data_IF_014535992644
#
_entry.id   IF_014535992644
#
_cell.length_a   1.000
_cell.length_b   1.000
_cell.length_c   1.000
_cell.angle_alpha   90.00
_cell.angle_beta   90.00
_cell.angle_gamma   90.00
#
_symmetry.space_group_name_H-M   'P 1'
#
loop_
_entity.id
_entity.type
_entity.pdbx_description
1 polymer ?
#
# COMPACT_ATOMS: atom_id res chain seq x y z
N UNK A 1 29.30 42.61 19.48
CA UNK A 1 28.40 42.09 18.04
C UNK A 1 27.92 40.98 18.81
N UNK A 2 26.56 41.01 19.12
CA UNK A 2 25.55 39.56 18.91
C UNK A 2 25.73 39.05 17.79
N UNK A 3 25.82 37.55 17.69
CA UNK A 3 25.66 37.00 16.68
C UNK A 3 24.21 36.60 16.78
N UNK A 4 23.48 36.30 15.80
CA UNK A 4 21.62 36.17 15.79
C UNK A 4 22.00 34.50 15.37
N UNK A 5 22.02 33.50 16.30
CA UNK A 5 22.08 31.62 15.63
C UNK A 5 20.78 32.02 15.25
N UNK A 6 20.70 31.33 13.73
CA UNK A 6 19.14 30.99 13.04
C UNK A 6 18.88 29.89 13.79
N UNK A 7 17.56 29.33 13.95
CA UNK A 7 17.09 27.94 14.39
C UNK A 7 16.77 27.46 13.09
N UNK A 8 16.71 26.54 12.62
CA UNK A 8 15.73 25.50 11.52
C UNK A 8 15.11 25.46 12.30
N UNK A 9 14.07 25.49 11.58
CA UNK A 9 12.79 25.07 11.59
C UNK A 9 12.23 24.34 11.02
N UNK A 10 12.07 22.86 12.05
CA UNK A 10 11.40 21.69 11.30
C UNK A 10 10.21 21.31 10.95
N UNK A 11 9.48 21.24 9.65
CA UNK A 11 8.31 21.18 9.70
C UNK A 11 8.01 20.28 10.13
N UNK A 12 6.88 20.86 11.03
CA UNK A 12 5.98 19.78 11.78
C UNK A 12 5.49 18.56 10.55
N UNK A 13 5.77 17.47 10.96
CA UNK A 13 5.31 16.15 10.19
C UNK A 13 3.33 16.48 10.25
N UNK A 14 2.88 16.56 9.11
CA UNK A 14 1.15 16.70 9.21
C UNK A 14 0.67 15.24 9.91
N UNK A 15 -0.53 14.96 9.74
CA UNK A 15 -1.15 13.89 10.39
C UNK A 15 -0.82 12.98 9.58
N UNK A 16 -0.68 11.69 10.12
CA UNK A 16 -0.30 10.60 9.55
C UNK A 16 -1.42 9.85 8.69
N UNK A 17 -1.48 9.46 7.42
CA UNK A 17 -1.90 8.88 6.63
C UNK A 17 -2.18 7.35 6.40
N UNK A 18 -3.20 6.74 7.23
CA UNK A 18 -3.71 5.29 7.00
C UNK A 18 -4.09 4.72 5.91
N UNK A 19 -3.95 3.50 5.20
CA UNK A 19 -3.89 2.75 4.25
C UNK A 19 -4.05 1.22 4.73
N UNK A 20 -5.14 0.21 4.59
CA UNK A 20 -5.04 -0.94 4.90
C UNK A 20 -4.11 -1.29 3.43
N UNK A 21 -3.43 -3.01 3.54
CA UNK A 21 -3.04 -3.80 3.11
C UNK A 21 -4.17 -3.85 2.36
N UNK A 22 -3.60 -3.71 1.06
CA UNK A 22 -4.12 -4.53 -0.47
C UNK A 22 -5.37 -3.29 -0.90
N UNK A 23 -5.49 -2.50 -0.20
CA UNK A 23 -6.61 -1.10 -1.13
C UNK A 23 -5.63 -0.34 -1.08
N UNK A 24 -6.85 1.00 -1.64
CA UNK A 24 -6.41 2.08 -2.41
C UNK A 24 -7.18 3.29 -2.04
N UNK A 25 -6.39 4.38 -1.46
CA UNK A 25 -7.27 5.47 -1.09
C UNK A 25 -6.48 6.81 -1.96
N UNK A 26 -7.39 7.48 -2.21
CA UNK A 26 -7.38 8.79 -2.89
C UNK A 26 -7.00 10.28 -2.29
N UNK A 27 -5.74 10.56 -2.46
CA UNK A 27 -5.14 11.83 -1.94
C UNK A 27 -5.44 12.79 -2.61
N UNK A 28 -6.08 13.92 -2.50
CA UNK A 28 -5.97 15.24 -3.50
C UNK A 28 -5.31 16.29 -2.71
N UNK A 29 -4.43 16.96 -3.97
CA UNK A 29 -3.53 17.40 -3.72
C UNK A 29 -3.80 19.70 -3.81
N UNK A 30 -3.52 19.98 -2.86
CA UNK A 30 -3.79 21.58 -3.09
C UNK A 30 -2.83 22.40 -4.78
N UNK A 31 -2.40 21.12 -5.17
CA UNK A 31 -1.46 21.92 -5.67
C UNK A 31 -0.50 20.78 -6.66
N UNK A 32 -0.66 21.06 -7.95
CA UNK A 32 -0.26 20.33 -9.09
C UNK A 32 1.47 19.49 -8.53
N UNK A 33 1.32 17.96 -8.37
CA UNK A 33 2.54 17.40 -8.29
C UNK A 33 3.56 17.54 -9.42
N UNK A 34 4.33 17.42 -9.59
CA UNK A 34 5.32 17.00 -10.12
C UNK A 34 6.51 16.06 -9.61
N UNK A 35 7.30 15.97 -8.80
CA UNK A 35 7.75 14.72 -8.05
C UNK A 35 7.02 14.40 -6.79
N UNK A 36 7.43 13.06 -6.83
CA UNK A 36 6.71 12.35 -6.06
C UNK A 36 7.39 11.18 -5.30
N UNK A 37 7.98 11.10 -4.00
CA UNK A 37 9.32 9.89 -3.67
C UNK A 37 7.99 9.44 -2.31
N UNK A 38 8.28 7.99 -2.21
CA UNK A 38 7.92 7.07 -1.36
C UNK A 38 8.94 6.82 -0.62
N UNK A 39 9.22 6.31 0.56
CA UNK A 39 10.27 6.36 1.29
C UNK A 39 11.11 4.52 0.94
N UNK A 40 9.49 3.72 1.11
CA UNK A 40 10.00 2.22 0.58
C UNK A 40 8.34 1.82 -0.13
N UNK A 41 8.78 1.48 -1.65
CA UNK A 41 8.11 0.94 -2.02
C UNK A 41 7.09 -0.18 -1.80
N UNK A 42 8.18 -1.44 -0.99
CA UNK A 42 7.04 -2.44 -0.51
C UNK A 42 6.38 -2.32 0.19
N UNK A 43 5.93 -0.91 1.00
CA UNK A 43 4.97 -0.71 1.95
C UNK A 43 4.05 0.05 1.23
N UNK A 44 4.10 0.58 0.27
CA UNK A 44 3.15 1.35 -0.06
C UNK A 44 3.66 1.82 -1.61
N UNK A 45 2.51 2.39 -2.39
CA UNK A 45 2.77 3.12 -3.66
C UNK A 45 1.99 3.57 -4.00
N UNK A 46 2.28 4.96 -5.09
CA UNK A 46 1.75 5.55 -5.74
C UNK A 46 1.54 5.86 -6.65
N UNK A 47 0.32 5.78 -7.62
CA UNK A 47 -0.21 6.09 -8.68
C UNK A 47 -0.57 7.71 -9.36
N UNK A 48 -0.37 8.11 -10.48
CA UNK A 48 -0.91 9.55 -10.06
C UNK A 48 -2.11 9.71 -11.41
N UNK A 49 -3.48 9.69 -11.23
CA UNK A 49 -4.32 9.80 -11.65
C UNK A 49 -4.84 11.38 -12.48
N UNK A 50 -4.13 12.08 -11.80
CA UNK A 50 -4.46 13.72 -12.42
C UNK A 50 -2.93 14.51 -11.75
N UNK A 51 -2.66 15.88 -12.01
CA UNK A 51 -1.83 16.80 -11.65
C UNK A 51 -1.84 16.85 -10.50
N UNK A 52 -3.23 17.32 -10.11
CA UNK A 52 -3.72 17.42 -8.02
C UNK A 52 -4.53 15.88 -7.83
N UNK A 53 -4.58 14.28 -8.22
CA UNK A 53 -5.42 13.41 -7.38
C UNK A 53 -4.16 12.54 -7.66
N UNK A 54 -3.86 12.14 -6.15
CA UNK A 54 -2.93 10.67 -6.50
C UNK A 54 -3.74 9.51 -5.79
N UNK A 55 -3.18 8.25 -6.07
CA UNK A 55 -4.00 6.97 -6.05
C UNK A 55 -2.67 5.89 -5.08
N UNK A 56 -3.01 6.01 -3.75
CA UNK A 56 -2.23 5.38 -2.57
C UNK A 56 -2.83 4.19 -2.36
N UNK A 57 -1.30 3.24 -2.73
CA UNK A 57 -2.35 1.92 -2.52
C UNK A 57 -1.11 1.57 -1.38
N UNK A 58 -1.76 0.83 -0.43
CA UNK A 58 -1.03 -0.48 0.68
C UNK A 58 -0.60 -1.72 0.60
N UNK A 59 0.85 -2.07 0.27
CA UNK A 59 1.08 -3.18 -0.16
C UNK A 59 1.61 -4.38 1.10
N UNK A 60 2.30 -3.71 2.04
CA UNK A 60 2.47 -4.39 3.27
C UNK A 60 2.38 -3.91 4.50
N UNK A 61 2.33 -4.79 5.37
CA UNK A 61 2.53 -4.07 7.04
C UNK A 61 3.78 -3.01 7.26
N UNK A 62 3.75 -1.73 7.70
CA UNK A 62 5.17 -1.29 8.00
C UNK A 62 4.35 0.18 8.09
N UNK A 63 5.44 1.02 8.27
CA UNK A 63 4.94 2.38 8.01
C UNK A 63 6.69 2.85 7.00
N UNK A 64 5.86 4.12 6.21
CA UNK A 64 7.08 4.72 4.87
C UNK A 64 6.27 6.14 5.27
N UNK A 65 7.12 6.66 4.60
CA UNK A 65 6.67 8.56 4.03
C UNK A 65 6.45 9.13 3.04
N UNK A 66 5.43 9.27 2.44
CA UNK A 66 5.04 10.18 1.33
C UNK A 66 5.44 11.49 1.18
N UNK A 67 6.26 11.65 0.32
CA UNK A 67 6.52 13.21 -0.28
C UNK A 67 6.23 13.27 -1.25
N UNK A 68 6.00 14.92 -1.65
CA UNK A 68 5.59 15.55 -2.91
C UNK A 68 5.45 16.79 -3.17
N UNK A 69 6.37 17.55 -4.15
CA UNK A 69 6.63 18.17 -4.39
C UNK A 69 6.13 19.29 -5.64
N UNK A 70 5.68 20.28 -5.52
CA UNK A 70 5.36 20.84 -6.65
C UNK A 70 6.83 21.58 -7.91
N UNK A 71 6.56 21.78 -9.08
CA UNK A 71 7.26 22.36 -10.08
C UNK A 71 8.96 23.26 -9.32
N UNK A 72 8.02 23.81 -8.46
CA UNK A 72 9.63 24.84 -8.03
C UNK A 72 9.97 24.14 -6.93
N UNK A 73 9.74 23.17 -6.47
CA UNK A 73 10.82 22.01 -5.08
C UNK A 73 10.13 22.23 -4.20
N UNK A 74 8.72 22.65 -4.18
CA UNK A 74 8.11 23.02 -2.89
C UNK A 74 7.17 21.77 -2.01
N UNK A 75 7.52 21.68 -1.15
CA UNK A 75 6.61 20.49 -0.43
C UNK A 75 5.25 20.70 -0.47
N UNK A 76 4.43 19.84 -1.10
CA UNK A 76 2.96 19.80 -1.19
C UNK A 76 2.05 18.68 0.39
N UNK A 77 3.55 18.19 0.28
CA UNK A 77 3.01 17.10 1.08
C UNK A 77 4.41 16.31 1.43
N UNK A 78 4.35 16.09 3.01
CA UNK A 78 5.38 15.32 3.56
C UNK A 78 4.63 14.85 4.99
N UNK A 79 4.39 13.36 4.89
CA UNK A 79 3.26 12.74 5.66
C UNK A 79 3.73 11.30 6.01
N UNK A 80 3.77 10.38 7.36
CA UNK A 80 3.93 9.05 7.59
C UNK A 80 2.92 8.27 6.88
N UNK A 81 2.73 7.55 6.34
CA UNK A 81 2.07 6.44 6.05
C UNK A 81 2.17 5.03 6.68
N UNK A 82 0.70 4.95 7.37
CA UNK A 82 0.45 3.56 8.29
C UNK A 82 -0.40 2.69 7.30
N UNK A 83 0.29 1.66 6.68
CA UNK A 83 -0.25 0.38 6.42
C UNK A 83 -0.42 -0.52 7.52
N UNK A 84 -1.96 -0.77 7.42
CA UNK A 84 -2.29 -1.59 8.56
C UNK A 84 -3.26 -2.99 7.95
N UNK A 85 -3.93 -4.07 9.23
CA UNK A 85 -4.43 -4.84 8.95
C UNK A 85 -5.76 -4.42 8.09
N UNK A 86 -6.39 -5.20 6.83
CA UNK A 86 -7.67 -4.47 6.55
C UNK A 86 -8.65 -4.79 7.71
N UNK A 87 -9.75 -3.74 7.29
CA UNK A 87 -10.87 -3.75 8.30
C UNK A 87 -11.72 -4.56 8.32
N UNK A 88 -12.49 -5.21 9.15
CA UNK A 88 -13.51 -5.98 9.34
C UNK A 88 -13.47 -7.52 8.53
N UNK A 89 -14.05 -8.34 9.54
CA UNK A 89 -14.74 -9.70 9.02
C UNK A 89 -13.22 -10.71 8.96
N UNK A 90 -11.71 -10.05 9.33
CA UNK A 90 -10.50 -10.90 9.06
C UNK A 90 -10.63 -11.41 10.63
N UNK A 91 -10.34 -12.65 11.10
CA UNK A 91 -9.86 -12.84 12.08
C UNK A 91 -8.59 -14.23 12.06
N UNK A 92 -7.39 -13.94 13.18
CA UNK A 92 -6.24 -14.30 13.14
C UNK A 92 -6.38 -15.38 14.31
N UNK A 93 -5.66 -16.99 13.38
CA UNK A 93 -6.15 -18.00 14.63
C UNK A 93 -4.70 -18.12 14.66
N UNK A 94 -3.95 -18.13 16.05
CA UNK A 94 -2.79 -18.63 16.90
C UNK A 94 -2.84 -19.67 17.53
N UNK A 95 -2.14 -20.83 16.96
CA UNK A 95 -1.75 -22.27 17.72
C UNK A 95 -0.12 -22.53 17.64
N UNK A 96 0.07 -21.96 18.74
CA UNK A 96 1.87 -21.95 18.95
C UNK A 96 2.26 -20.83 18.60
N UNK A 97 3.16 -21.23 17.88
CA UNK A 97 3.69 -19.92 16.97
C UNK A 97 3.01 -19.76 15.48
N UNK A 98 2.13 -20.89 14.72
CA UNK A 98 1.44 -20.97 13.63
C UNK A 98 0.42 -20.15 13.74
N UNK A 99 0.33 -18.88 12.79
CA UNK A 99 -0.39 -18.10 12.56
C UNK A 99 -1.38 -18.50 10.97
N UNK A 100 -2.81 -18.47 11.14
CA UNK A 100 -3.44 -18.35 10.33
C UNK A 100 -4.25 -17.33 10.03
N UNK A 101 -4.64 -16.78 9.13
CA UNK A 101 -5.71 -15.68 9.12
C UNK A 101 -7.09 -15.98 8.15
N UNK A 102 -8.16 -15.75 8.75
CA UNK A 102 -9.62 -16.13 7.78
C UNK A 102 -10.21 -14.78 7.56
N UNK A 103 -10.92 -14.26 6.80
CA UNK A 103 -11.97 -13.64 6.02
C UNK A 103 -13.42 -14.12 6.46
N UNK A 104 -13.81 -13.74 7.75
CA UNK A 104 -15.71 -14.22 7.50
C UNK A 104 -16.26 -13.08 7.56
N UNK A 105 -17.18 -13.79 6.58
CA UNK A 105 -18.40 -12.59 6.30
C UNK A 105 -19.40 -13.60 5.04
N UNK A 106 -20.64 -14.08 6.23
CA UNK A 106 -20.84 -14.72 7.12
C UNK A 106 -19.75 -15.99 7.53
N UNK A 107 -19.63 -16.78 6.49
CA UNK A 107 -18.81 -18.33 6.43
C UNK A 107 -17.24 -17.30 5.99
N UNK A 108 -15.97 -18.32 6.99
CA UNK A 108 -14.78 -18.21 6.64
C UNK A 108 -14.28 -18.61 5.42
N UNK A 109 -13.27 -17.75 4.72
CA UNK A 109 -12.72 -18.02 3.82
C UNK A 109 -11.51 -18.31 4.04
N UNK A 110 -9.88 -18.39 3.27
CA UNK A 110 -8.56 -18.46 3.59
C UNK A 110 -8.22 -17.64 2.44
N UNK A 111 -7.89 -15.80 2.79
CA UNK A 111 -7.67 -14.95 2.50
C UNK A 111 -5.60 -15.56 2.26
N UNK A 112 -4.92 -14.84 1.23
CA UNK A 112 -3.71 -15.00 0.99
C UNK A 112 -3.33 -13.65 2.31
N UNK A 113 -2.49 -13.84 3.10
CA UNK A 113 -2.22 -12.65 4.33
C UNK A 113 -0.54 -12.83 4.80
N UNK A 114 -0.20 -11.92 4.42
CA UNK A 114 1.38 -11.49 4.99
C UNK A 114 1.08 -11.61 6.62
N UNK A 115 2.38 -12.50 6.66
CA UNK A 115 3.09 -13.32 7.95
C UNK A 115 2.18 -14.21 8.68
N UNK A 116 1.51 -15.14 7.42
CA UNK A 116 0.61 -16.60 8.26
C UNK A 116 1.56 -17.55 8.16
N UNK A 117 1.53 -18.37 8.55
CA UNK A 117 2.75 -19.68 8.62
C UNK A 117 3.12 -19.90 7.59
N UNK A 118 4.13 -20.46 6.86
CA UNK A 118 4.75 -20.29 5.69
C UNK A 118 3.82 -21.32 4.40
N UNK A 119 3.97 -22.89 5.52
CA UNK A 119 3.25 -23.69 4.44
C UNK A 119 1.67 -23.03 4.29
N UNK A 120 0.95 -22.49 5.42
CA UNK A 120 -0.07 -22.32 4.86
C UNK A 120 -0.31 -21.03 4.05
N UNK A 121 0.03 -20.26 3.73
CA UNK A 121 0.26 -19.05 2.79
C UNK A 121 0.69 -19.69 1.50
N UNK A 122 2.25 -20.55 1.32
CA UNK A 122 2.29 -21.10 -0.15
C UNK A 122 1.31 -22.25 -0.82
N UNK A 123 0.61 -22.97 0.26
CA UNK A 123 -0.45 -23.52 -0.26
C UNK A 123 -1.67 -22.80 -0.73
N UNK A 124 -1.79 -21.28 -0.04
CA UNK A 124 -3.10 -20.56 -1.08
C UNK A 124 -2.88 -19.91 -2.09
N UNK A 125 -1.21 -19.51 -2.06
CA UNK A 125 -0.28 -18.92 -3.21
C UNK A 125 -0.71 -19.85 -3.98
N UNK A 126 0.07 -21.01 -4.53
CA UNK A 126 -0.63 -22.24 -5.38
C UNK A 126 -1.77 -22.16 -5.77
N UNK A 127 -3.15 -22.07 -5.08
CA UNK A 127 -4.24 -22.40 -5.55
C UNK A 127 -4.60 -21.26 -6.29
N UNK A 128 -4.24 -20.17 -6.01
CA UNK A 128 -4.04 -18.52 -6.19
C UNK A 128 -3.47 -18.62 -7.79
N UNK A 129 -2.48 -19.02 -7.65
CA UNK A 129 -1.67 -18.98 -9.49
C UNK A 129 -1.78 -20.04 -10.05
N UNK A 130 -2.46 -21.48 -9.81
CA UNK A 130 -3.21 -22.19 -10.56
C UNK A 130 -4.49 -21.69 -11.14
N UNK A 131 -5.53 -21.30 -10.65
CA UNK A 131 -6.66 -20.71 -10.60
C UNK A 131 -6.22 -19.56 -12.39
N UNK A 132 -5.76 -17.99 -11.90
CA UNK A 132 -5.20 -17.27 -12.55
C UNK A 132 -4.61 -17.94 -13.95
N UNK A 133 -3.64 -18.91 -14.09
CA UNK A 133 -3.01 -19.79 -15.47
C UNK A 133 -4.36 -20.31 -16.29
N UNK A 134 -5.29 -21.01 -15.42
CA UNK A 134 -6.50 -21.64 -16.06
C UNK A 134 -6.93 -20.41 -16.66
N UNK A 135 -6.89 -19.32 -15.69
CA UNK A 135 -8.12 -18.03 -16.75
C UNK A 135 -7.02 -17.50 -17.70
N UNK A 136 -5.99 -17.06 -17.70
CA UNK A 136 -4.91 -16.73 -18.46
C UNK A 136 -4.94 -17.25 -19.70
N UNK A 137 -4.77 -18.97 -19.36
CA UNK A 137 -5.63 -19.79 -21.16
C UNK A 137 -6.11 -19.72 -21.90
N UNK A 138 -7.20 -19.36 -20.91
CA UNK A 138 -8.43 -18.31 -21.93
C UNK A 138 -8.66 -17.42 -22.74
N UNK A 139 -7.45 -16.32 -22.41
CA UNK A 139 -7.99 -14.34 -22.94
C UNK A 139 -6.88 -14.74 -24.67
N UNK A 140 -5.62 -15.72 -24.31
CA UNK A 140 -4.37 -15.29 -25.20
C UNK A 140 -4.97 -16.05 -26.61
N UNK A 141 -6.33 -16.77 -26.45
CA UNK A 141 -6.98 -17.20 -28.00
C UNK A 141 -7.33 -16.55 -29.06
N UNK A 142 -7.09 -15.23 -28.99
CA UNK A 142 -7.91 -14.27 -29.67
C UNK A 142 -6.73 -13.34 -30.63
N UNK A 143 -5.74 -13.25 -31.10
CA UNK A 143 -4.84 -13.20 -32.14
C UNK A 143 -4.35 -14.23 -32.52
N UNK A 144 -4.40 -14.82 -33.85
CA UNK A 144 -4.27 -15.25 -34.89
C UNK A 144 -4.27 -14.70 -35.93
N UNK A 145 -3.64 -13.90 -36.54
CA UNK A 145 -4.02 -14.07 -37.77
C UNK A 145 -4.46 -12.81 -39.33
N UNK A 146 -3.87 -11.54 -39.59
CA UNK A 146 -4.31 -10.88 -40.47
C UNK A 146 -2.30 -10.42 -41.09
#
# INVERSE_FOLDING_TARGET
MLTTASIPTVLAAGPEVVVMVDEATMLRLERSAAEIVVGNPSIADVSVQSGKVLVLTGKSFGQTNLIVLDAQGKVIINRRVVVQEPSGGYVTVYRGSSRQTLHCAPDCETPLVIGDEAAYFEAIAKEIKTKQAIGQSSAEGSKQDE
#
